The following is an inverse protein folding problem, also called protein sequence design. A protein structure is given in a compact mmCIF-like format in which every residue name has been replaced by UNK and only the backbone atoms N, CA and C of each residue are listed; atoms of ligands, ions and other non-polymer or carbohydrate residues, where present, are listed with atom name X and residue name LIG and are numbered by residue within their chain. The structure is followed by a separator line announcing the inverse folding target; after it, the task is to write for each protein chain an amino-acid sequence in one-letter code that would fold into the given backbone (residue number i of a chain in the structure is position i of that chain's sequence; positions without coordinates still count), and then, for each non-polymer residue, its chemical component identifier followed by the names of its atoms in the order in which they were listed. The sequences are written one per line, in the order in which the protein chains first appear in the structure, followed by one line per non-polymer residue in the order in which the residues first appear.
data_IF_644504202847
#
_entry.id   IF_644504202847
#
_cell.length_a   1.000
_cell.length_b   1.000
_cell.length_c   1.000
_cell.angle_alpha   90.00
_cell.angle_beta   90.00
_cell.angle_gamma   90.00
#
_symmetry.space_group_name_H-M   'P 1'
#
loop_
_entity.id
_entity.type
_entity.pdbx_description
1 polymer ?
#
# COMPACT_ATOMS: atom_id res chain seq x y z
N UNK A 1 8.26 36.28 -8.00
CA UNK A 1 8.76 34.98 -7.74
C UNK A 1 9.28 34.17 -6.54
N UNK A 2 9.36 35.21 -4.98
CA UNK A 2 9.56 34.55 -3.93
C UNK A 2 8.58 34.15 -3.23
N UNK A 3 7.15 34.22 -3.59
CA UNK A 3 6.01 33.27 -3.18
C UNK A 3 6.09 31.62 -3.68
N UNK A 4 6.52 31.52 -4.54
CA UNK A 4 6.72 29.50 -5.44
C UNK A 4 7.13 28.80 -4.67
N UNK A 5 8.12 29.05 -4.47
CA UNK A 5 9.18 28.25 -3.31
C UNK A 5 8.80 27.76 -1.85
N UNK A 6 8.30 28.74 -1.31
CA UNK A 6 7.54 28.18 0.01
C UNK A 6 5.97 27.47 -0.30
N UNK A 7 5.49 27.74 -1.83
CA UNK A 7 4.24 26.86 -1.48
C UNK A 7 4.45 25.67 -2.15
N UNK A 8 5.38 25.05 -2.80
CA UNK A 8 5.61 24.07 -3.03
C UNK A 8 6.45 23.31 -2.35
N UNK A 9 7.03 23.81 -1.00
CA UNK A 9 7.21 23.40 0.03
C UNK A 9 5.92 22.79 1.12
N UNK A 10 5.28 23.45 1.00
CA UNK A 10 4.07 23.22 1.63
C UNK A 10 3.42 22.09 1.40
N UNK A 11 3.21 21.94 -0.20
CA UNK A 11 2.47 20.76 -0.98
C UNK A 11 2.97 19.89 -1.28
N UNK A 12 4.26 19.97 -1.54
CA UNK A 12 5.50 18.95 -1.95
C UNK A 12 5.54 17.76 -0.70
N UNK A 13 5.57 18.41 0.63
CA UNK A 13 5.76 17.21 1.53
C UNK A 13 4.37 16.46 1.68
N UNK A 14 3.41 16.63 1.80
CA UNK A 14 1.88 15.92 1.76
C UNK A 14 1.66 15.27 0.81
N UNK A 15 2.05 15.70 -0.85
CA UNK A 15 2.29 14.93 -2.14
C UNK A 15 2.82 13.78 -1.75
N UNK A 16 4.00 13.71 -1.57
CA UNK A 16 5.48 13.02 -1.46
C UNK A 16 4.82 11.69 -0.26
N UNK A 17 4.38 12.57 0.85
CA UNK A 17 3.54 11.12 1.66
C UNK A 17 2.39 10.57 1.32
N UNK A 18 1.41 11.37 0.73
CA UNK A 18 0.34 10.98 -0.25
C UNK A 18 0.70 9.84 -0.93
N UNK A 19 1.53 9.57 -2.21
CA UNK A 19 2.30 8.55 -2.71
C UNK A 19 3.26 7.66 -2.26
N UNK A 20 3.77 7.95 -1.47
CA UNK A 20 4.84 6.79 -0.41
C UNK A 20 3.31 6.10 0.15
N UNK A 21 2.76 6.71 0.96
CA UNK A 21 1.27 5.69 1.37
C UNK A 21 0.45 5.01 0.29
N UNK A 22 0.34 5.64 -0.61
CA UNK A 22 -0.55 4.63 -1.93
C UNK A 22 0.47 3.61 -1.71
N UNK A 23 2.06 4.09 -2.65
CA UNK A 23 2.68 2.61 -2.86
C UNK A 23 2.76 1.83 -1.75
N UNK A 24 2.65 2.06 -0.49
CA UNK A 24 3.06 1.51 1.06
C UNK A 24 1.33 0.56 0.86
N UNK A 25 0.60 1.13 0.59
CA UNK A 25 -0.82 0.42 0.24
C UNK A 25 -0.77 -1.06 -0.76
N UNK A 26 -0.65 -0.58 -1.93
CA UNK A 26 -0.46 -1.36 -2.67
C UNK A 26 0.55 -2.66 -2.61
N UNK A 27 1.00 -2.34 -2.25
CA UNK A 27 2.32 -3.83 -1.40
C UNK A 27 1.52 -4.44 -0.50
N UNK A 28 0.56 -4.08 0.24
CA UNK A 28 -0.31 -4.65 1.62
C UNK A 28 -1.38 -5.38 0.88
N UNK A 29 -2.18 -4.90 0.24
CA UNK A 29 -3.22 -5.19 -0.68
C UNK A 29 -3.07 -6.81 -1.41
N UNK A 30 -1.70 -6.61 -2.07
CA UNK A 30 -1.09 -8.00 -2.88
C UNK A 30 -0.78 -8.52 -2.12
N UNK A 31 -0.22 -8.31 -0.93
CA UNK A 31 0.14 -9.21 0.36
C UNK A 31 -1.26 -9.93 0.67
N UNK A 32 -2.64 -9.60 0.80
CA UNK A 32 -3.76 -9.59 1.21
C UNK A 32 -4.62 -10.33 0.60
N UNK A 33 -4.18 -9.98 -1.22
CA UNK A 33 -5.26 -11.02 -2.20
C UNK A 33 -3.61 -12.40 -2.38
N UNK A 34 -3.13 -12.38 -2.13
CA UNK A 34 -2.32 -13.48 -2.22
C UNK A 34 -2.22 -14.74 -0.79
N UNK A 35 -3.30 -14.19 0.22
CA UNK A 35 -2.94 -14.33 1.52
C UNK A 35 -4.45 -15.00 1.38
N UNK A 36 -5.66 -14.31 0.61
CA UNK A 36 -6.96 -15.16 0.34
C UNK A 36 -7.03 -15.95 -0.74
N UNK A 37 -5.66 -15.70 -1.54
CA UNK A 37 -6.49 -17.18 -2.70
C UNK A 37 -5.40 -18.07 -2.22
N UNK A 38 -4.29 -18.23 -0.95
CA UNK A 38 -3.39 -19.50 -0.56
C UNK A 38 -4.56 -19.80 0.48
N UNK A 39 -5.23 -18.98 1.08
CA UNK A 39 -6.06 -19.49 2.23
C UNK A 39 -7.12 -21.20 2.41
N UNK A 40 -7.39 -21.04 1.07
CA UNK A 40 -8.60 -22.03 0.65
C UNK A 40 -7.63 -23.39 0.77
N UNK A 41 -7.02 -23.20 0.52
CA UNK A 41 -5.85 -24.25 -0.07
C UNK A 41 -5.14 -24.69 0.93
N UNK A 42 -4.34 -23.65 2.10
CA UNK A 42 -4.31 -24.27 3.21
C UNK A 42 -5.30 -24.69 4.09
N UNK A 43 -6.65 -24.68 4.18
CA UNK A 43 -7.78 -25.62 4.93
C UNK A 43 -7.84 -26.90 4.57
N UNK A 44 -7.61 -26.66 3.49
CA UNK A 44 -8.24 -28.37 2.61
C UNK A 44 -7.02 -29.20 2.55
N UNK A 45 -5.04 -28.83 2.90
CA UNK A 45 -4.28 -29.01 3.64
C UNK A 45 -4.60 -30.29 4.86
N UNK A 46 -4.55 -29.23 5.47
CA UNK A 46 -5.12 -29.21 7.34
C UNK A 46 -6.15 -29.97 7.40
N UNK A 47 -7.07 -30.55 6.66
CA UNK A 47 -8.23 -31.37 6.98
C UNK A 47 -7.86 -32.97 6.97
N UNK A 48 -7.20 -33.37 7.71
CA UNK A 48 -7.14 -34.93 7.34
C UNK A 48 -8.28 -35.83 7.13
N UNK A 49 -8.21 -36.78 6.06
CA UNK A 49 -8.77 -37.41 5.51
C UNK A 49 -10.04 -38.13 6.30
#
# INVERSE_FOLDING_TARGET
MDQILPFVSDIGFPIIVTLYLLHRIETKLDTLNETLVELPNRLREGIPK
#
